data_IF_911222116802
#
_entry.id   IF_911222116802
#
_cell.length_a   1.000
_cell.length_b   1.000
_cell.length_c   1.000
_cell.angle_alpha   90.00
_cell.angle_beta   90.00
_cell.angle_gamma   90.00
#
_symmetry.space_group_name_H-M   'P 1'
#
loop_
_entity.id
_entity.type
_entity.pdbx_description
1 polymer ?
#
# COMPACT_ATOMS: atom_id res chain seq x y z
N UNK A 1 -14.77 9.13 -2.01
CA UNK A 1 -14.67 10.58 -2.62
C UNK A 1 -13.32 10.58 -3.20
N UNK A 2 -12.01 10.44 -2.51
CA UNK A 2 -10.98 10.59 -3.21
C UNK A 2 -10.74 10.39 -4.62
N UNK A 3 -11.04 8.43 -5.02
CA UNK A 3 -10.98 7.98 -6.25
C UNK A 3 -12.01 9.16 -6.92
N UNK A 4 -13.61 9.09 -7.00
CA UNK A 4 -14.16 10.41 -7.53
C UNK A 4 -13.38 11.76 -8.01
N UNK A 5 -12.60 12.09 -7.20
CA UNK A 5 -12.16 13.51 -7.43
C UNK A 5 -10.68 13.21 -8.08
N UNK A 6 -10.51 12.15 -8.57
CA UNK A 6 -9.46 11.93 -9.84
C UNK A 6 -8.51 11.32 -9.23
N UNK A 7 -7.72 10.87 -7.91
CA UNK A 7 -6.78 9.89 -7.08
C UNK A 7 -7.14 8.51 -8.11
N UNK A 8 -5.96 8.54 -8.54
CA UNK A 8 -5.88 7.00 -9.48
C UNK A 8 -5.53 5.60 -8.39
N UNK A 9 -5.26 6.18 -7.33
CA UNK A 9 -5.02 5.38 -6.11
C UNK A 9 -4.82 5.63 -5.03
N UNK A 10 -5.59 5.31 -4.22
CA UNK A 10 -6.01 5.54 -2.96
C UNK A 10 -5.40 4.60 -1.65
N UNK A 11 -4.42 5.01 -1.48
CA UNK A 11 -4.08 3.78 -0.04
C UNK A 11 -4.62 4.59 1.27
N UNK A 12 -4.68 3.99 2.55
CA UNK A 12 -5.09 4.50 3.79
C UNK A 12 -4.94 3.57 4.84
N UNK A 13 -3.72 3.94 5.90
CA UNK A 13 -3.04 3.13 6.80
C UNK A 13 -4.20 2.81 7.93
N UNK A 14 -4.48 2.18 8.07
CA UNK A 14 -5.64 1.86 9.39
C UNK A 14 -5.19 1.82 10.62
N UNK A 15 -3.97 2.05 10.96
CA UNK A 15 -3.37 1.48 12.10
C UNK A 15 -2.96 0.16 12.69
N UNK A 16 -4.00 -0.66 13.31
CA UNK A 16 -3.78 -2.11 13.97
C UNK A 16 -4.30 -2.70 12.72
N UNK A 17 -5.10 -2.41 12.04
CA UNK A 17 -6.29 -2.81 11.09
C UNK A 17 -5.36 -2.87 9.91
N UNK A 18 -4.09 -2.87 9.39
CA UNK A 18 -3.44 -3.02 8.27
C UNK A 18 -3.47 -1.68 7.16
N UNK A 19 -3.55 -2.13 5.64
CA UNK A 19 -3.95 -0.54 4.65
C UNK A 19 -4.85 -1.51 4.19
N UNK A 20 -5.80 -0.75 3.55
CA UNK A 20 -6.66 -0.36 2.80
C UNK A 20 -5.87 0.24 1.22
N UNK A 21 -6.74 -0.40 0.15
CA UNK A 21 -5.85 0.24 -1.20
C UNK A 21 -7.47 0.38 -2.06
N UNK A 22 -7.81 1.49 -2.64
CA UNK A 22 -9.15 1.21 -3.77
C UNK A 22 -7.87 2.25 -4.77
N UNK A 23 -8.35 1.23 -5.99
CA UNK A 23 -7.97 2.24 -7.44
C UNK A 23 -9.13 2.11 -8.28
N UNK A 24 -8.56 3.59 -9.23
CA UNK A 24 -10.08 3.31 -10.59
C UNK A 24 -9.26 2.57 -11.72
N UNK A 25 -9.71 2.85 -12.74
CA UNK A 25 -8.97 2.54 -14.12
C UNK A 25 -7.84 3.10 -14.36
N UNK A 26 -6.62 2.64 -14.52
CA UNK A 26 -5.42 2.74 -14.12
C UNK A 26 -4.56 3.19 -15.99
N UNK A 27 -5.40 2.12 -16.82
CA UNK A 27 -5.16 2.49 -18.09
C UNK A 27 -4.41 3.94 -18.78
N UNK A 28 -5.50 4.61 -18.55
CA UNK A 28 -5.50 6.08 -19.12
C UNK A 28 -4.54 7.28 -18.08
N UNK A 29 -3.90 5.88 -16.73
CA UNK A 29 -3.02 7.35 -16.28
C UNK A 29 -1.57 7.15 -16.65
N UNK A 30 -1.05 7.93 -16.35
CA UNK A 30 0.81 8.57 -16.36
C UNK A 30 1.34 7.23 -15.83
N UNK A 31 0.37 6.25 -14.58
CA UNK A 31 0.79 5.08 -13.83
C UNK A 31 1.38 3.78 -14.61
N UNK A 32 0.57 3.62 -15.64
CA UNK A 32 0.83 2.66 -16.85
C UNK A 32 2.52 2.58 -17.20
N UNK A 33 2.85 3.79 -17.11
CA UNK A 33 4.39 3.47 -17.59
C UNK A 33 5.73 2.89 -16.38
N UNK A 34 4.78 3.06 -15.18
CA UNK A 34 5.81 2.37 -13.61
C UNK A 34 4.85 0.60 -13.45
N UNK A 35 3.77 0.91 -13.74
CA UNK A 35 2.85 -0.62 -12.99
C UNK A 35 2.04 -0.75 -14.26
N UNK A 36 2.26 -2.32 -14.35
CA UNK A 36 0.78 -2.86 -15.16
C UNK A 36 -0.40 -2.63 -14.78
N UNK A 37 -0.78 -1.78 -15.93
CA UNK A 37 -2.52 -1.78 -15.77
C UNK A 37 -3.60 -2.65 -15.38
N UNK A 38 -2.89 -3.34 -15.76
CA UNK A 38 -4.28 -5.06 -15.65
C UNK A 38 -3.98 -5.84 -14.33
N UNK A 39 -3.17 -5.44 -13.49
CA UNK A 39 -2.83 -5.86 -12.76
C UNK A 39 -3.44 -4.90 -11.30
N UNK A 40 -3.90 -3.92 -11.65
CA UNK A 40 -4.13 -2.53 -10.77
C UNK A 40 -5.00 -1.63 -11.31
N UNK A 41 -5.91 -2.26 -12.18
CA UNK A 41 -7.53 -1.57 -12.63
C UNK A 41 -8.63 -2.35 -11.28
N UNK A 42 -9.19 -1.16 -11.06
CA UNK A 42 -10.18 -1.29 -10.21
C UNK A 42 -10.19 -2.45 -8.98
N UNK A 43 -9.03 -2.35 -8.20
CA UNK A 43 -8.77 -3.25 -6.90
C UNK A 43 -9.13 -2.45 -6.27
N UNK A 44 -9.61 -3.05 -4.89
CA UNK A 44 -10.49 -3.28 -3.77
C UNK A 44 -9.78 -3.91 -2.57
N UNK A 45 -8.49 -3.83 -2.01
CA UNK A 45 -7.76 -4.44 -0.83
C UNK A 45 -7.79 -4.09 0.36
N UNK A 46 -8.03 -5.05 1.58
CA UNK A 46 -7.96 -4.48 2.77
C UNK A 46 -5.90 -5.76 3.01
N UNK A 47 -5.21 -5.22 3.19
CA UNK A 47 -4.29 -5.81 3.66
C UNK A 47 -3.95 -5.88 5.41
N UNK A 48 -4.20 -6.99 6.36
CA UNK A 48 -4.22 -6.84 7.30
C UNK A 48 -2.26 -6.87 7.89
N UNK A 49 -1.91 -6.55 9.14
CA UNK A 49 -0.58 -6.06 9.74
C UNK A 49 -0.39 -7.80 9.62
N UNK A 50 0.59 -7.63 9.82
CA UNK A 50 1.75 -9.24 10.20
C UNK A 50 1.13 -9.07 12.04
N UNK A 51 1.17 -10.17 12.57
CA UNK A 51 1.69 -10.59 14.08
C UNK A 51 2.67 -10.09 14.23
N UNK A 52 3.02 -9.49 15.14
CA UNK A 52 4.18 -8.80 15.63
C UNK A 52 4.60 -8.43 17.00
N UNK A 53 5.26 -8.62 18.10
CA UNK A 53 5.95 -8.21 19.25
C UNK A 53 5.89 -6.48 19.41
N UNK A 54 4.69 -5.66 19.40
CA UNK A 54 4.71 -3.96 19.31
C UNK A 54 5.73 -3.20 20.13
N UNK A 55 6.91 -3.04 20.18
CA UNK A 55 8.30 -1.96 21.27
C UNK A 55 7.72 -0.69 20.29
N UNK A 56 7.06 -0.11 19.79
CA UNK A 56 6.79 0.86 19.11
C UNK A 56 6.26 1.37 18.37
N UNK A 57 5.30 2.33 17.92
CA UNK A 57 4.53 2.55 16.60
C UNK A 57 4.95 4.13 15.98
N UNK A 58 5.84 4.50 16.37
CA UNK A 58 6.27 5.82 16.03
C UNK A 58 6.86 5.51 14.11
N UNK A 59 6.77 6.06 13.52
CA UNK A 59 7.43 6.09 12.16
C UNK A 59 6.95 4.92 11.42
N UNK A 60 5.96 4.18 11.84
CA UNK A 60 5.56 3.08 11.13
C UNK A 60 5.06 3.05 9.91
N UNK A 61 3.91 4.27 10.28
CA UNK A 61 3.45 4.89 9.09
C UNK A 61 4.36 5.42 7.98
N UNK A 62 5.44 5.68 8.13
CA UNK A 62 6.11 6.46 6.73
C UNK A 62 6.87 4.61 6.29
N UNK A 63 7.28 3.74 7.21
CA UNK A 63 7.81 2.41 6.90
C UNK A 63 6.84 1.84 6.06
N UNK A 64 5.54 2.19 6.62
CA UNK A 64 4.39 1.16 5.52
C UNK A 64 4.66 1.86 4.16
N UNK A 65 3.97 3.08 4.15
CA UNK A 65 4.19 3.57 2.75
C UNK A 65 6.01 3.42 2.00
N UNK A 66 6.40 3.86 2.75
CA UNK A 66 8.15 3.30 2.22
C UNK A 66 7.77 1.81 1.53
N UNK A 67 7.54 0.86 1.92
CA UNK A 67 7.35 -0.51 1.38
C UNK A 67 6.46 -0.66 0.25
N UNK A 68 5.53 -0.19 0.45
CA UNK A 68 4.49 0.13 -0.62
C UNK A 68 4.99 0.71 -1.67
N UNK A 69 5.72 2.22 -1.83
CA UNK A 69 6.57 2.90 -2.42
C UNK A 69 7.33 2.07 -3.40
N UNK A 70 8.19 1.31 -2.57
CA UNK A 70 9.39 0.25 -3.26
C UNK A 70 8.95 -1.22 -4.20
N UNK A 71 7.66 -1.60 -3.85
CA UNK A 71 7.02 -2.90 -4.85
C UNK A 71 6.01 -1.90 -6.19
N UNK A 72 6.06 -0.39 -5.92
CA UNK A 72 5.59 -0.16 -6.87
C UNK A 72 6.33 0.30 -7.90
N UNK A 73 7.18 1.26 -7.47
CA UNK A 73 8.39 1.75 -8.31
C UNK A 73 9.01 0.14 -9.22
N UNK A 74 8.95 -0.77 -8.57
CA UNK A 74 9.74 -2.18 -9.43
C UNK A 74 8.24 -2.79 -9.89
N UNK A 75 7.40 -2.01 -10.35
CA UNK A 75 6.07 -2.01 -11.06
C UNK A 75 5.24 -3.51 -10.81
N UNK A 76 5.72 -3.81 -9.47
CA UNK A 76 4.82 -5.23 -8.52
C UNK A 76 3.16 -4.97 -8.86
N UNK A 77 2.50 -6.15 -8.68
CA UNK A 77 0.87 -6.01 -8.71
C UNK A 77 0.27 -5.59 -7.20
N UNK A 78 -0.79 -4.64 -6.93
CA UNK A 78 -1.11 -4.00 -5.81
C UNK A 78 -1.13 -5.06 -4.67
N UNK A 79 -1.62 -6.29 -4.76
CA UNK A 79 -1.75 -7.53 -3.82
C UNK A 79 -0.16 -7.46 -3.10
N UNK A 80 1.13 -7.51 -4.17
CA UNK A 80 2.18 -7.30 -3.38
C UNK A 80 2.55 -6.08 -2.45
N UNK A 81 2.32 -5.45 -3.62
CA UNK A 81 2.73 -3.63 -2.93
C UNK A 81 1.77 -3.88 -1.40
N UNK A 82 0.79 -3.70 -1.37
CA UNK A 82 0.26 -3.93 0.04
C UNK A 82 0.58 -4.70 1.03
N UNK A 83 1.27 -5.87 0.74
CA UNK A 83 1.80 -6.99 1.55
C UNK A 83 2.99 -6.27 1.88
N UNK A 84 3.80 -6.33 1.34
CA UNK A 84 5.00 -5.54 1.62
C UNK A 84 5.00 -4.05 2.23
N UNK A 85 4.27 -3.13 2.48
CA UNK A 85 3.96 -1.90 3.01
C UNK A 85 3.68 -2.56 4.72
N UNK A 86 2.67 -3.58 4.40
CA UNK A 86 2.15 -4.17 5.71
C UNK A 86 3.56 -4.55 6.38
N UNK A 87 4.36 -5.66 5.77
CA UNK A 87 5.21 -6.14 6.27
C UNK A 87 6.34 -5.43 6.77
N UNK A 88 6.83 -4.22 6.42
CA UNK A 88 7.86 -3.12 6.48
C UNK A 88 7.06 -2.39 8.01
N UNK A 89 6.14 -1.95 7.91
CA UNK A 89 5.26 -1.75 9.36
C UNK A 89 5.23 -2.50 10.14
N UNK A 90 4.93 -3.68 10.20
CA UNK A 90 5.43 -4.62 10.93
C UNK A 90 6.86 -5.14 11.57
N UNK A 91 7.72 -4.76 11.05
CA UNK A 91 9.59 -4.58 11.21
C UNK A 91 9.92 -3.53 11.73
N UNK A 92 9.20 -2.19 11.53
CA UNK A 92 9.28 -1.22 12.22
C UNK A 92 8.83 -1.30 13.63
N UNK A 93 7.60 -1.47 14.10
CA UNK A 93 7.23 -1.92 15.45
C UNK A 93 7.48 -2.24 16.00
N UNK A 94 8.59 -3.26 15.70
CA UNK A 94 9.51 -4.45 16.64
C UNK A 94 11.03 -3.92 16.65
N UNK A 95 11.09 -2.86 16.32
CA UNK A 95 12.51 -2.07 16.00
C UNK A 95 12.18 -1.20 17.56
N UNK A 96 13.50 -1.10 18.77
CA UNK A 96 13.42 0.05 18.78
C UNK A 96 13.83 1.49 19.08
#
# INVERSE_FOLDING_TARGET
QLIAYGANVVAIKLGDQGLYLRTQQIEKSNLSRIINSSQWNYRQLLSPCFATEVKGTTGTGDATIAGFLAQFLDGEEAEKCVTLATAVGACCVEAV
#
